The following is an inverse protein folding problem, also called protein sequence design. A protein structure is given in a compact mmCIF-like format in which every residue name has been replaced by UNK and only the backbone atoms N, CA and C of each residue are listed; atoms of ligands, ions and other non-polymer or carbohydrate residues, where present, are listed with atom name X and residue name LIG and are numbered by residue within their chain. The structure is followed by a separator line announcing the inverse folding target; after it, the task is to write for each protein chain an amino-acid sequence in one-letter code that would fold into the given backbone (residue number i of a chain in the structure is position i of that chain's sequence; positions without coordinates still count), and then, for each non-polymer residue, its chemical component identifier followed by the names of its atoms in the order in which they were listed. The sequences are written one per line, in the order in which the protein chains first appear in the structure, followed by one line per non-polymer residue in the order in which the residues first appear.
data_IF_742383488452
#
_entry.id   IF_742383488452
#
_cell.length_a   1.000
_cell.length_b   1.000
_cell.length_c   1.000
_cell.angle_alpha   90.00
_cell.angle_beta   90.00
_cell.angle_gamma   90.00
#
_symmetry.space_group_name_H-M   'P 1'
#
loop_
_entity.id
_entity.type
_entity.pdbx_description
1 polymer ?
#
# COMPACT_ATOMS: atom_id res chain seq x y z
N UNK A 1 15.98 31.67 5.10
CA UNK A 1 16.14 30.25 4.55
C UNK A 1 14.67 29.76 4.94
N UNK A 2 13.81 28.66 4.35
CA UNK A 2 12.82 28.55 4.19
C UNK A 2 12.50 27.08 5.29
N UNK A 3 13.77 26.19 5.85
CA UNK A 3 13.94 25.88 6.74
C UNK A 3 14.88 25.61 7.96
N UNK A 4 14.72 24.97 9.59
CA UNK A 4 15.08 25.58 10.37
C UNK A 4 16.54 24.59 10.46
N UNK A 5 16.26 23.33 10.06
CA UNK A 5 17.29 22.13 9.87
C UNK A 5 17.13 21.37 8.85
N UNK A 6 18.32 19.99 8.67
CA UNK A 6 17.84 19.17 7.59
C UNK A 6 17.16 18.31 7.89
N UNK A 7 16.74 18.23 9.59
CA UNK A 7 16.17 17.09 9.79
C UNK A 7 14.22 17.95 8.99
N UNK A 8 14.03 19.22 9.52
CA UNK A 8 12.98 19.61 8.98
C UNK A 8 12.49 19.70 7.38
N UNK A 9 13.59 19.67 6.95
CA UNK A 9 13.98 19.35 5.05
C UNK A 9 13.30 18.32 4.99
N UNK A 10 14.07 17.07 5.94
CA UNK A 10 13.79 15.56 5.42
C UNK A 10 12.38 15.47 5.91
N UNK A 11 11.53 15.71 7.19
CA UNK A 11 10.09 15.42 7.25
C UNK A 11 9.69 16.38 6.25
N UNK A 12 9.54 17.57 5.71
CA UNK A 12 9.14 17.87 4.91
C UNK A 12 8.61 17.34 3.86
N UNK A 13 10.05 16.69 3.65
CA UNK A 13 10.38 15.93 2.04
C UNK A 13 9.11 15.14 2.07
N UNK A 14 9.13 14.19 2.89
CA UNK A 14 8.51 12.91 3.20
C UNK A 14 7.17 12.86 3.87
N UNK A 15 6.73 14.29 3.88
CA UNK A 15 5.16 15.09 3.72
C UNK A 15 4.73 14.51 2.62
N UNK A 16 5.48 15.23 1.52
CA UNK A 16 5.00 14.84 0.16
C UNK A 16 5.24 13.51 -0.73
N UNK A 17 6.44 12.70 0.37
CA UNK A 17 6.12 11.46 -0.90
C UNK A 17 5.01 10.59 -0.16
N UNK A 18 4.69 10.78 1.23
CA UNK A 18 2.89 10.45 1.81
C UNK A 18 2.28 11.10 0.93
N UNK A 19 1.86 12.39 0.72
CA UNK A 19 1.09 13.22 -0.23
C UNK A 19 0.80 12.32 -1.42
N UNK A 20 2.16 11.80 -2.24
CA UNK A 20 1.89 11.61 -3.73
C UNK A 20 1.39 9.62 -3.08
N UNK A 21 1.97 8.74 -2.18
CA UNK A 21 1.08 7.58 -1.56
C UNK A 21 -0.61 7.92 -1.88
N UNK A 22 -0.73 8.82 -1.27
CA UNK A 22 -2.32 8.94 -1.34
C UNK A 22 -2.91 9.05 -2.60
N UNK A 23 -2.16 9.95 -3.16
CA UNK A 23 -2.69 10.48 -4.21
C UNK A 23 -2.63 9.32 -5.54
N UNK A 24 -2.16 7.98 -5.23
CA UNK A 24 -1.96 7.14 -6.09
C UNK A 24 -2.74 6.23 -6.01
N UNK A 25 -3.79 6.58 -4.18
CA UNK A 25 -4.78 5.36 -4.18
C UNK A 25 -6.09 6.14 -4.43
N UNK A 26 -5.98 7.52 -4.79
CA UNK A 26 -6.88 7.72 -5.45
C UNK A 26 -7.97 7.34 -6.63
N UNK A 27 -8.96 6.42 -6.82
CA UNK A 27 -9.70 5.44 -7.87
C UNK A 27 -10.90 6.68 -8.04
N UNK A 28 -11.39 6.51 -9.31
CA UNK A 28 -12.76 6.93 -9.77
C UNK A 28 -13.71 6.60 -9.68
N UNK A 29 -13.94 4.91 -8.84
CA UNK A 29 -14.91 4.54 -8.58
C UNK A 29 -16.04 4.99 -7.42
N UNK A 30 -17.34 4.94 -7.54
CA UNK A 30 -18.40 4.69 -6.77
C UNK A 30 -18.96 3.52 -6.57
N UNK A 31 -18.63 2.21 -7.09
CA UNK A 31 -19.39 1.16 -6.49
C UNK A 31 -19.78 0.87 -5.82
N UNK A 32 -18.69 0.40 -4.68
CA UNK A 32 -18.64 -0.02 -3.49
C UNK A 32 -16.88 -0.62 -2.84
N UNK A 33 -16.93 -0.33 -1.56
CA UNK A 33 -15.46 -0.98 -1.05
C UNK A 33 -14.78 -2.07 -1.70
N UNK A 34 -15.07 -3.20 -1.95
CA UNK A 34 -14.85 -4.03 -2.42
C UNK A 34 -13.81 -3.96 -3.75
N UNK A 35 -14.38 -3.27 -4.49
CA UNK A 35 -14.19 -2.95 -6.03
C UNK A 35 -13.01 -1.70 -5.54
N UNK A 36 -13.58 -0.52 -4.67
CA UNK A 36 -12.49 0.44 -4.71
C UNK A 36 -11.53 -0.31 -4.03
N UNK A 37 -11.29 -1.41 -3.41
CA UNK A 37 -10.02 -1.84 -3.02
C UNK A 37 -9.09 -2.98 -3.74
N UNK A 38 -9.91 -3.38 -4.43
CA UNK A 38 -9.17 -3.48 -6.40
C UNK A 38 -8.53 -2.78 -7.03
N UNK A 39 -9.02 -1.70 -7.20
CA UNK A 39 -8.84 -0.67 -8.33
C UNK A 39 -7.84 0.04 -7.79
N UNK A 40 -7.91 0.24 -6.44
CA UNK A 40 -6.11 0.56 -5.50
C UNK A 40 -5.06 0.20 -6.03
N UNK A 41 -5.12 -1.78 -6.25
CA UNK A 41 -4.30 -2.39 -6.45
C UNK A 41 -3.85 -2.29 -7.69
N UNK A 42 -4.91 -2.67 -8.49
CA UNK A 42 -4.86 -2.76 -10.19
C UNK A 42 -4.33 -0.89 -10.17
N UNK A 43 -4.37 0.28 -9.93
CA UNK A 43 -4.06 0.95 -10.55
C UNK A 43 -2.82 1.32 -9.91
N UNK A 44 -1.97 0.92 -8.78
CA UNK A 44 -0.92 0.71 -8.37
C UNK A 44 0.21 -0.06 -9.44
N UNK A 45 -0.07 -0.81 -9.67
CA UNK A 45 0.70 -1.93 -11.09
C UNK A 45 0.26 -0.40 -12.33
N UNK A 46 -0.52 -0.09 -12.52
CA UNK A 46 -0.59 0.74 -13.97
C UNK A 46 0.43 2.23 -13.64
N UNK A 47 0.11 2.78 -12.63
CA UNK A 47 0.55 3.58 -12.14
C UNK A 47 2.82 3.49 -12.30
N UNK A 48 3.31 1.94 -12.03
CA UNK A 48 4.22 1.48 -12.12
C UNK A 48 4.61 1.29 -13.35
N UNK A 49 3.76 0.65 -14.31
CA UNK A 49 3.90 0.29 -15.96
C UNK A 49 4.04 1.73 -16.53
N UNK A 50 3.43 2.84 -16.26
CA UNK A 50 3.57 4.22 -17.01
C UNK A 50 4.55 5.11 -16.32
N UNK A 51 4.71 5.12 -14.88
CA UNK A 51 6.05 6.16 -14.60
C UNK A 51 7.29 5.68 -14.41
N UNK A 52 7.38 4.31 -14.23
CA UNK A 52 8.62 4.03 -13.83
C UNK A 52 9.42 4.86 -12.96
N UNK A 53 10.71 4.87 -12.88
CA UNK A 53 11.61 5.71 -11.84
C UNK A 53 10.86 7.04 -11.61
N UNK A 54 10.03 7.46 -11.77
CA UNK A 54 9.21 8.28 -11.51
C UNK A 54 7.72 8.17 -10.39
N UNK A 55 7.86 6.85 -9.87
CA UNK A 55 6.81 6.13 -8.96
C UNK A 55 7.17 6.51 -7.66
N UNK A 56 6.60 6.92 -7.26
CA UNK A 56 7.04 7.87 -5.71
C UNK A 56 7.34 6.38 -4.96
N UNK A 57 7.39 5.08 -5.40
CA UNK A 57 8.62 3.92 -4.67
C UNK A 57 9.47 4.43 -4.42
N UNK A 58 10.36 4.65 -5.32
CA UNK A 58 11.93 5.15 -5.87
C UNK A 58 12.17 6.26 -3.95
N UNK A 59 11.36 7.28 -4.42
CA UNK A 59 11.74 8.01 -3.08
C UNK A 59 11.06 7.26 -1.59
N UNK A 60 10.42 6.20 -1.71
CA UNK A 60 9.79 5.92 -0.45
C UNK A 60 10.97 4.90 -0.07
N UNK A 61 11.64 4.21 -0.91
CA UNK A 61 12.96 3.37 -0.76
C UNK A 61 13.53 3.80 0.26
N UNK A 62 14.41 5.19 -0.64
CA UNK A 62 15.39 5.93 0.11
C UNK A 62 14.99 6.37 1.73
N UNK A 63 14.07 6.98 1.68
CA UNK A 63 13.28 7.40 3.56
C UNK A 63 13.63 5.87 3.78
N UNK A 64 13.04 4.79 3.82
CA UNK A 64 13.03 3.56 4.31
C UNK A 64 14.48 2.97 4.89
N UNK A 65 15.44 3.05 3.56
CA UNK A 65 16.70 2.78 3.74
C UNK A 65 17.69 3.71 4.47
N UNK A 66 17.44 4.83 4.34
CA UNK A 66 18.15 5.84 4.71
C UNK A 66 17.73 6.08 6.36
N UNK A 67 16.07 5.95 6.29
CA UNK A 67 15.73 7.11 7.85
C UNK A 67 16.53 6.76 9.12
N UNK A 68 17.10 5.61 9.39
CA UNK A 68 17.76 5.06 10.77
C UNK A 68 19.15 5.51 10.77
N UNK A 69 19.65 6.20 9.71
CA UNK A 69 20.92 7.23 10.01
C UNK A 69 20.52 8.69 10.09
N UNK A 70 19.49 9.11 9.48
CA UNK A 70 19.09 10.32 10.00
C UNK A 70 18.14 10.57 10.88
N UNK A 71 17.77 9.45 11.44
CA UNK A 71 16.93 10.09 12.89
C UNK A 71 15.46 10.24 12.16
N UNK A 72 15.25 9.53 11.27
CA UNK A 72 13.79 9.19 10.73
C UNK A 72 12.61 8.47 11.00
N UNK A 73 13.23 7.23 11.41
CA UNK A 73 12.48 5.98 11.93
C UNK A 73 11.60 6.18 12.07
N UNK A 74 11.15 6.74 13.69
CA UNK A 74 9.90 6.32 13.88
C UNK A 74 9.05 7.27 12.95
N UNK A 75 9.25 8.74 12.59
CA UNK A 75 8.30 9.52 11.78
C UNK A 75 7.99 8.83 10.83
N UNK A 76 8.76 7.49 9.79
CA UNK A 76 8.37 6.79 8.52
C UNK A 76 7.75 5.95 8.90
N UNK A 77 7.77 5.02 10.33
CA UNK A 77 6.96 3.97 10.75
C UNK A 77 5.69 4.57 11.03
N UNK A 78 5.75 5.90 11.80
CA UNK A 78 3.82 6.79 12.00
C UNK A 78 3.28 6.75 10.76
N UNK A 79 4.13 6.94 9.49
CA UNK A 79 3.35 7.98 8.35
C UNK A 79 2.95 6.35 7.85
N UNK A 80 3.95 5.48 8.02
CA UNK A 80 3.17 4.10 7.28
C UNK A 80 2.18 3.33 7.78
N UNK A 81 2.40 3.56 8.86
CA UNK A 81 1.09 2.97 9.73
C UNK A 81 -0.02 3.81 9.52
N UNK A 82 0.13 4.75 8.85
CA UNK A 82 -1.26 6.03 8.94
C UNK A 82 -1.60 5.16 7.52
N UNK A 83 -0.47 5.22 6.23
CA UNK A 83 -1.09 4.79 5.18
C UNK A 83 -1.69 3.27 4.65
N UNK A 84 -0.98 2.30 6.13
CA UNK A 84 -1.47 1.00 6.09
C UNK A 84 -2.86 1.05 6.40
N UNK A 85 -3.87 2.13 7.35
CA UNK A 85 -4.72 2.19 8.11
C UNK A 85 -5.85 2.74 7.05
N UNK A 86 -5.49 3.43 5.89
CA UNK A 86 -6.20 3.44 4.68
C UNK A 86 -7.24 2.24 4.26
N UNK A 87 -6.09 1.26 3.63
CA UNK A 87 -6.69 -0.07 3.25
C UNK A 87 -7.61 -0.33 4.09
N UNK A 88 -7.40 -0.63 5.73
CA UNK A 88 -8.39 -1.37 6.56
C UNK A 88 -9.04 0.18 7.17
N UNK A 89 -9.42 0.83 6.63
CA UNK A 89 -10.40 1.52 6.22
C UNK A 89 -11.65 1.39 5.33
N UNK A 90 -10.81 1.12 3.93
CA UNK A 90 -11.94 0.56 2.93
C UNK A 90 -12.56 -0.75 2.75
N UNK A 91 -12.04 -1.64 3.95
CA UNK A 91 -12.41 -3.20 4.23
C UNK A 91 -13.21 -2.80 5.32
N UNK A 92 -13.25 -1.85 6.78
CA UNK A 92 -14.26 -1.46 7.15
C UNK A 92 -15.15 -0.96 6.74
N UNK A 93 -15.08 -0.25 5.65
CA UNK A 93 -16.61 0.46 5.14
C UNK A 93 -17.21 -0.72 3.91
N UNK A 94 -16.29 -1.98 3.86
CA UNK A 94 -17.25 -2.93 2.44
C UNK A 94 -17.80 -3.65 3.92
N UNK A 95 -17.42 -3.76 4.86
CA UNK A 95 -18.33 -4.94 5.76
C UNK A 95 -19.25 -3.93 6.73
N UNK A 96 -19.91 -2.49 6.32
CA UNK A 96 -20.94 -1.86 6.90
C UNK A 96 -21.49 -1.63 5.73
N UNK A 97 -21.07 -1.89 4.53
CA UNK A 97 -21.78 -1.69 3.36
C UNK A 97 -22.56 -3.12 2.93
N UNK A 98 -21.51 -4.41 3.58
CA UNK A 98 -22.33 -5.66 3.34
C UNK A 98 -21.38 -6.18 2.51
N UNK A 99 -20.43 -5.76 1.69
CA UNK A 99 -19.65 -6.34 0.53
C UNK A 99 -18.80 -7.39 1.14
N UNK A 100 -17.98 -7.12 1.77
CA UNK A 100 -17.00 -7.76 2.84
C UNK A 100 -17.56 -8.12 4.08
N UNK A 101 -17.58 -9.83 4.08
CA UNK A 101 -17.91 -10.54 5.30
C UNK A 101 -17.18 -9.91 6.62
N UNK A 102 -17.93 -9.99 7.78
CA UNK A 102 -17.31 -9.38 8.87
C UNK A 102 -16.49 -10.19 9.81
N UNK A 103 -16.28 -11.40 9.18
CA UNK A 103 -15.54 -12.14 10.17
C UNK A 103 -13.87 -12.03 9.34
N UNK A 104 -13.70 -11.00 8.13
CA UNK A 104 -12.38 -10.81 7.21
C UNK A 104 -11.76 -10.01 8.68
N UNK A 105 -10.37 -9.87 8.57
CA UNK A 105 -9.51 -9.10 9.81
C UNK A 105 -9.26 -7.83 8.70
N UNK A 106 -9.83 -6.69 9.29
CA UNK A 106 -9.78 -5.57 8.76
C UNK A 106 -7.71 -5.31 8.83
N UNK A 107 -6.89 -5.41 9.65
CA UNK A 107 -5.71 -5.29 9.81
C UNK A 107 -4.74 -6.08 9.29
N UNK A 108 -5.17 -7.55 9.11
CA UNK A 108 -4.69 -8.50 8.41
C UNK A 108 -4.46 -8.07 6.81
N UNK A 109 -5.72 -7.85 5.95
CA UNK A 109 -6.12 -7.29 4.42
C UNK A 109 -5.08 -5.76 4.47
N UNK A 110 -5.09 -5.18 5.31
CA UNK A 110 -4.49 -4.29 4.85
C UNK A 110 -2.65 -4.40 4.91
N UNK A 111 -2.59 -5.23 6.07
CA UNK A 111 -0.87 -6.05 5.64
C UNK A 111 -0.47 -6.62 4.60
N UNK A 112 -1.64 -7.50 4.41
CA UNK A 112 -1.84 -8.47 3.07
C UNK A 112 -1.27 -7.69 1.47
N UNK A 113 -2.28 -6.43 1.67
CA UNK A 113 -2.01 -5.80 0.59
C UNK A 113 -0.87 -4.48 0.42
N UNK A 114 -0.18 -4.07 1.72
CA UNK A 114 0.60 -3.69 1.58
C UNK A 114 2.35 -4.54 1.50
N UNK A 115 2.04 -5.46 1.76
CA UNK A 115 3.34 -6.50 1.76
C UNK A 115 3.38 -6.79 0.06
N UNK A 116 2.35 -6.91 -0.63
CA UNK A 116 2.30 -7.19 -1.87
C UNK A 116 2.80 -5.71 -2.72
N UNK A 117 2.10 -4.32 -2.13
CA UNK A 117 2.66 -3.38 -2.67
C UNK A 117 4.22 -2.95 -2.97
N UNK A 118 4.69 -3.42 -1.48
CA UNK A 118 6.17 -3.27 -1.23
C UNK A 118 6.59 -4.58 -1.89
N UNK A 119 6.76 -5.22 -2.14
CA UNK A 119 6.87 -6.34 -2.86
C UNK A 119 7.10 -6.41 -4.66
N UNK A 120 6.28 -5.62 -4.82
CA UNK A 120 6.30 -4.78 -6.10
C UNK A 120 7.02 -3.94 -6.36
N UNK A 121 7.49 -2.81 -5.75
CA UNK A 121 8.34 -1.67 -5.25
C UNK A 121 9.51 -2.21 -5.49
N UNK A 122 10.14 -2.87 -4.61
CA UNK A 122 11.54 -3.29 -4.28
C UNK A 122 11.87 -4.09 -5.36
N UNK A 123 10.82 -4.95 -6.37
CA UNK A 123 11.24 -5.56 -7.37
C UNK A 123 11.34 -4.81 -8.42
N UNK A 124 10.50 -3.98 -8.69
CA UNK A 124 10.81 -2.68 -9.76
C UNK A 124 12.14 -2.46 -9.82
N UNK A 125 12.54 -1.90 -8.56
CA UNK A 125 13.84 -1.07 -7.99
C UNK A 125 14.81 -1.95 -8.06
N UNK A 126 15.09 -3.18 -7.95
CA UNK A 126 15.41 -4.08 -8.88
C UNK A 126 15.61 -5.00 -10.30
N UNK A 127 14.97 -3.82 -10.98
CA UNK A 127 14.98 -4.46 -12.29
C UNK A 127 14.01 -5.44 -12.72
N UNK A 128 13.15 -5.99 -12.08
CA UNK A 128 12.41 -7.57 -12.05
C UNK A 128 11.06 -6.97 -12.61
N UNK A 129 11.25 -6.84 -14.00
CA UNK A 129 9.81 -6.44 -14.46
C UNK A 129 8.65 -7.62 -14.07
N UNK A 130 9.07 -9.11 -14.26
CA UNK A 130 8.20 -10.26 -13.74
C UNK A 130 7.31 -9.92 -12.83
N UNK A 131 7.28 -8.95 -12.02
CA UNK A 131 5.94 -8.21 -10.58
C UNK A 131 5.11 -7.67 -11.55
N UNK A 132 5.62 -7.34 -13.08
CA UNK A 132 4.26 -6.64 -13.65
C UNK A 132 3.29 -7.58 -14.59
N UNK A 133 4.02 -8.66 -14.55
CA UNK A 133 2.99 -9.96 -15.58
C UNK A 133 2.26 -10.15 -14.32
N UNK A 134 0.54 -10.43 -15.47
CA UNK A 134 -0.41 -10.36 -14.66
C UNK A 134 -0.45 -11.95 -14.15
N UNK A 135 0.86 -13.08 -14.79
CA UNK A 135 0.60 -13.95 -14.18
C UNK A 135 1.36 -14.22 -12.58
N UNK A 136 1.99 -12.80 -11.73
CA UNK A 136 2.61 -13.27 -10.61
C UNK A 136 1.69 -11.88 -9.70
N UNK A 137 1.76 -10.83 -10.20
CA UNK A 137 1.18 -9.16 -9.46
C UNK A 137 -0.15 -9.59 -9.35
N UNK A 138 -0.85 -9.82 -10.22
CA UNK A 138 -1.88 -10.46 -10.17
C UNK A 138 -2.61 -11.74 -9.37
N UNK A 139 -2.00 -12.53 -10.08
CA UNK A 139 -2.60 -13.92 -9.14
C UNK A 139 -2.04 -13.78 -7.70
N UNK A 140 -1.27 -13.02 -7.42
CA UNK A 140 -1.10 -12.67 -6.08
C UNK A 140 -1.61 -12.20 -5.21
N UNK A 141 -2.76 -10.58 -5.57
CA UNK A 141 -3.73 -9.99 -5.34
C UNK A 141 -4.90 -11.62 -5.19
N UNK A 142 -5.17 -11.78 -6.53
CA UNK A 142 -6.66 -12.99 -6.62
C UNK A 142 -6.03 -14.02 -4.94
N UNK A 143 -4.90 -14.71 -4.93
CA UNK A 143 -4.51 -15.11 -3.44
C UNK A 143 -5.05 -14.81 -2.41
N UNK A 144 -4.91 -13.49 -2.47
CA UNK A 144 -4.72 -12.43 -1.05
C UNK A 144 -6.82 -12.58 -1.07
N UNK A 145 -7.09 -11.96 -1.50
CA UNK A 145 -8.75 -12.17 -1.98
C UNK A 145 -9.50 -13.41 -1.73
N UNK A 146 -8.64 -14.57 -2.62
CA UNK A 146 -9.41 -15.56 -2.15
C UNK A 146 -9.25 -15.89 -0.64
N UNK A 147 -8.48 -15.70 0.17
CA UNK A 147 -8.11 -16.09 1.05
C UNK A 147 -8.95 -15.69 2.38
N UNK A 148 -9.83 -14.66 1.91
CA UNK A 148 -10.93 -13.67 2.89
C UNK A 148 -12.16 -14.15 2.26
N UNK A 149 -12.46 -14.85 1.00
CA UNK A 149 -13.85 -15.35 0.45
C UNK A 149 -14.55 -16.64 1.50
N UNK A 150 -14.15 -17.31 2.33
CA UNK A 150 -14.10 -18.68 2.90
C UNK A 150 -14.28 -17.98 4.29
N UNK A 151 -14.83 -18.92 5.12
CA UNK A 151 -15.19 -18.91 6.36
C UNK A 151 -14.32 -19.52 7.13
N UNK A 152 -13.57 -18.68 7.96
CA UNK A 152 -11.76 -19.79 8.78
C UNK A 152 -12.58 -20.74 9.46
N UNK A 153 -12.48 -22.49 9.05
CA UNK A 153 -12.28 -23.24 9.72
C UNK A 153 -12.65 -23.27 11.07
N UNK A 154 -13.25 -23.29 12.09
CA UNK A 154 -13.13 -23.23 13.44
C UNK A 154 -11.72 -23.87 13.96
N UNK A 155 -11.47 -23.15 14.33
CA UNK A 155 -9.99 -23.82 15.23
C UNK A 155 -10.10 -25.47 15.76
N UNK A 156 -9.77 -26.19 15.52
CA UNK A 156 -9.57 -27.38 16.18
C UNK A 156 -8.87 -26.99 17.38
N UNK A 157 -9.94 -27.42 18.34
CA UNK A 157 -9.50 -27.47 19.58
C UNK A 157 -8.52 -27.99 20.38
#
# INVERSE_FOLDING_TARGET
THFESRHAILSAALDVVYERIYASRETPTDENSLERLRQMCDHHLELWSSQGEKHHAHQLMEFVSGGRSEGLSEIVAEKHLASIEQYAQVVRDGQAEGTIPAYVDADQVAWLITGWAFAGDVSHLLGFGKFLEPSVGVHWLDVIFASFAAEPAAPTA
#
